data_IF_865395866811
#
_entry.id   IF_865395866811
#
_cell.length_a   1.000
_cell.length_b   1.000
_cell.length_c   1.000
_cell.angle_alpha   90.00
_cell.angle_beta   90.00
_cell.angle_gamma   90.00
#
_symmetry.space_group_name_H-M   'P 1'
#
loop_
_entity.id
_entity.type
_entity.pdbx_description
1 polymer ?
#
# COMPACT_ATOMS: atom_id res chain seq x y z
N UNK A 1 16.96 -0.40 -12.25
CA UNK A 1 17.33 -1.07 -11.08
C UNK A 1 18.86 -0.65 -10.14
N UNK A 2 19.94 0.18 -11.22
CA UNK A 2 21.10 -0.05 -10.72
C UNK A 2 20.66 1.55 -9.79
N UNK A 3 19.92 2.50 -9.73
CA UNK A 3 20.07 3.22 -8.25
C UNK A 3 19.88 3.09 -7.40
N UNK A 4 18.47 2.27 -7.27
CA UNK A 4 17.61 1.31 -6.02
C UNK A 4 18.98 0.11 -5.80
N UNK A 5 19.68 -0.39 -6.22
CA UNK A 5 20.46 -0.86 -5.97
C UNK A 5 21.90 -0.75 -5.11
N UNK A 6 22.00 0.81 -5.93
CA UNK A 6 23.27 1.23 -5.26
C UNK A 6 22.93 2.51 -4.17
N UNK A 7 21.76 2.70 -3.77
CA UNK A 7 21.05 3.57 -2.33
C UNK A 7 20.45 2.97 -1.75
N UNK A 8 19.48 1.84 -1.73
CA UNK A 8 18.84 1.33 -1.18
C UNK A 8 19.56 -0.56 -0.38
N UNK A 9 20.03 -1.34 -1.08
CA UNK A 9 20.71 -1.84 -0.81
C UNK A 9 21.32 -1.80 0.22
N UNK A 10 22.15 -1.37 -0.04
CA UNK A 10 23.53 -0.95 1.01
C UNK A 10 22.73 -0.64 2.48
N UNK A 11 21.89 -0.04 2.45
CA UNK A 11 20.66 0.33 3.58
C UNK A 11 20.14 -1.24 4.51
N UNK A 12 19.72 -1.97 3.38
CA UNK A 12 19.49 -2.82 3.82
C UNK A 12 20.53 -3.72 4.37
N UNK A 13 21.59 -4.02 3.45
CA UNK A 13 22.39 -4.76 4.40
C UNK A 13 23.52 -4.26 5.40
N UNK A 14 23.28 -2.75 6.13
CA UNK A 14 23.53 -3.00 7.12
C UNK A 14 22.37 -2.80 8.39
N UNK A 15 21.45 -3.39 8.08
CA UNK A 15 20.35 -3.65 8.34
C UNK A 15 19.39 -2.35 8.81
N UNK A 16 19.59 -1.58 8.31
CA UNK A 16 18.48 -0.57 7.94
C UNK A 16 17.25 -0.92 7.75
N UNK A 17 16.08 -0.46 7.59
CA UNK A 17 14.41 -0.28 7.20
C UNK A 17 14.62 0.27 6.33
N UNK A 18 13.61 -0.04 5.35
CA UNK A 18 13.00 0.45 3.99
C UNK A 18 11.66 0.73 3.88
N UNK A 19 10.74 1.86 4.32
CA UNK A 19 9.26 1.81 4.72
C UNK A 19 9.05 2.49 3.09
N UNK A 20 7.85 1.63 2.49
CA UNK A 20 7.37 1.70 1.38
C UNK A 20 5.89 2.48 1.17
N UNK A 21 5.72 3.22 0.32
CA UNK A 21 4.05 3.61 -0.10
C UNK A 21 3.41 2.31 -0.47
N UNK A 22 3.63 1.72 -0.90
CA UNK A 22 3.12 0.15 -1.22
C UNK A 22 3.53 -1.54 -1.28
N UNK A 23 2.50 -1.88 -0.54
CA UNK A 23 3.13 -3.42 -0.55
C UNK A 23 3.81 -3.91 -1.76
N UNK A 24 2.75 -3.45 -3.00
CA UNK A 24 3.71 -3.94 -4.29
C UNK A 24 5.19 -3.75 -4.40
N UNK A 25 5.66 -1.74 -3.83
CA UNK A 25 7.23 -2.04 -4.00
C UNK A 25 7.96 -2.36 -2.98
N UNK A 26 7.72 -2.53 -1.91
CA UNK A 26 8.07 -3.18 -0.68
C UNK A 26 8.74 -4.68 -1.36
N UNK A 27 7.51 -5.44 -1.80
CA UNK A 27 7.73 -6.74 -2.59
C UNK A 27 8.64 -6.46 -3.86
N UNK A 28 9.01 -6.00 -4.64
CA UNK A 28 10.00 -5.79 -5.67
C UNK A 28 10.96 -5.54 -4.98
N UNK A 29 11.24 -4.47 -3.89
CA UNK A 29 12.57 -3.80 -3.29
C UNK A 29 13.60 -5.36 -2.74
N UNK A 30 12.26 -5.53 -1.93
CA UNK A 30 12.75 -7.24 -1.58
C UNK A 30 13.26 -8.48 -2.59
N UNK A 31 12.89 -8.92 -3.69
CA UNK A 31 12.80 -9.66 -4.86
C UNK A 31 14.34 -9.02 -5.62
N UNK A 32 14.60 -7.53 -5.80
CA UNK A 32 15.60 -7.24 -6.13
C UNK A 32 16.99 -7.04 -5.05
N UNK A 33 16.34 -7.54 -3.91
CA UNK A 33 17.98 -6.89 -3.02
C UNK A 33 18.19 -8.71 -2.76
N UNK A 34 17.38 -9.74 -2.74
CA UNK A 34 17.57 -11.14 -3.03
C UNK A 34 17.97 -11.56 -4.36
N UNK A 35 17.99 -10.72 -5.41
CA UNK A 35 19.21 -10.71 -6.89
C UNK A 35 20.33 -10.59 -6.57
N UNK A 36 20.03 -9.56 -6.18
CA UNK A 36 21.46 -8.74 -5.63
C UNK A 36 22.55 -9.37 -5.14
N UNK A 37 22.10 -10.34 -3.82
CA UNK A 37 22.85 -10.75 -3.01
C UNK A 37 23.34 -12.25 -3.68
N UNK A 38 22.47 -12.92 -4.64
CA UNK A 38 22.31 -14.23 -5.24
C UNK A 38 23.59 -13.97 -6.17
N UNK A 39 23.40 -12.70 -7.14
CA UNK A 39 24.28 -12.14 -7.90
C UNK A 39 26.21 -12.32 -7.33
N UNK A 40 25.72 -11.66 -6.04
CA UNK A 40 27.40 -11.43 -5.04
C UNK A 40 28.00 -13.10 -5.09
N UNK A 41 26.86 -14.32 -5.23
CA UNK A 41 27.76 -15.44 -4.93
C UNK A 41 27.06 -15.60 -3.43
N UNK A 42 26.38 -14.95 -2.76
CA UNK A 42 25.36 -15.18 -1.33
C UNK A 42 25.08 -16.34 -1.43
N UNK A 43 24.53 -17.60 -0.11
CA UNK A 43 23.81 -18.59 -0.31
C UNK A 43 22.96 -18.75 0.63
N UNK A 44 22.64 -17.33 1.29
CA UNK A 44 21.96 -17.29 2.51
C UNK A 44 22.54 -15.71 3.38
N UNK A 45 21.37 -14.61 3.35
CA UNK A 45 21.20 -13.43 3.83
C UNK A 45 20.07 -13.31 4.86
N UNK A 46 19.96 -12.41 5.78
CA UNK A 46 19.25 -11.86 6.77
C UNK A 46 17.79 -11.27 5.02
N UNK A 47 16.90 -11.82 5.59
CA UNK A 47 15.70 -10.77 4.43
C UNK A 47 15.66 -9.61 5.10
N UNK A 48 15.34 -8.65 3.62
CA UNK A 48 15.43 -7.43 3.67
C UNK A 48 14.61 -6.92 4.02
N UNK A 49 14.74 -5.72 5.18
CA UNK A 49 13.83 -5.36 6.10
C UNK A 49 13.11 -4.33 5.25
N UNK A 50 12.14 -4.67 4.56
CA UNK A 50 11.51 -3.63 3.73
C UNK A 50 9.92 -3.99 3.77
N UNK A 51 9.55 -3.04 4.05
CA UNK A 51 7.92 -2.77 4.28
C UNK A 51 6.87 -1.80 4.04
N UNK A 52 5.85 -2.36 4.15
CA UNK A 52 5.01 -1.04 3.64
C UNK A 52 4.46 -0.17 5.29
N UNK A 53 4.93 1.43 5.31
CA UNK A 53 4.94 1.93 6.45
C UNK A 53 3.43 1.64 7.12
N UNK A 54 2.13 1.14 6.80
CA UNK A 54 1.58 0.80 8.18
C UNK A 54 1.60 -0.76 8.30
N UNK A 55 2.53 -1.72 7.54
CA UNK A 55 3.02 -2.88 8.32
C UNK A 55 3.74 -2.74 8.99
N UNK A 56 4.99 -1.79 8.86
CA UNK A 56 5.89 -1.40 10.37
C UNK A 56 5.40 -0.59 11.52
N UNK A 57 4.31 0.09 10.95
CA UNK A 57 3.47 0.68 12.15
C UNK A 57 2.69 -0.33 13.53
N UNK A 58 1.97 -1.30 12.67
CA UNK A 58 1.87 -2.43 13.59
C UNK A 58 2.37 -3.60 13.88
N UNK A 59 3.82 -3.63 13.10
CA UNK A 59 4.73 -4.21 14.17
C UNK A 59 5.43 -3.46 15.05
N UNK A 60 5.56 -2.79 15.28
CA UNK A 60 6.17 -1.76 15.89
C UNK A 60 5.15 -1.69 17.29
N UNK A 61 4.09 -1.63 16.57
CA UNK A 61 2.82 -1.48 18.45
C UNK A 61 2.86 -2.88 18.35
N UNK A 62 2.95 -3.63 18.12
CA UNK A 62 2.57 -5.00 18.81
C UNK A 62 4.06 -4.81 19.43
N UNK A 63 5.45 -4.88 18.63
CA UNK A 63 7.05 -5.58 19.27
C UNK A 63 6.71 -4.60 20.95
N UNK A 64 5.81 -3.56 21.55
CA UNK A 64 5.94 -3.00 22.68
C UNK A 64 4.90 -3.96 23.47
N UNK A 65 4.43 -5.00 23.43
CA UNK A 65 3.42 -5.82 24.32
C UNK A 65 2.51 -4.64 24.60
N UNK A 66 1.73 -3.75 23.95
CA UNK A 66 0.70 -2.94 24.51
C UNK A 66 -0.66 -3.66 25.22
N UNK A 67 -1.16 -2.58 26.38
CA UNK A 67 -1.93 -3.24 27.19
C UNK A 67 -3.07 -2.96 26.11
N UNK A 68 -3.32 -1.85 25.20
CA UNK A 68 -4.30 -1.52 24.13
C UNK A 68 -4.19 -2.45 23.30
N UNK A 69 -5.04 -3.25 22.57
CA UNK A 69 -5.21 -4.06 21.49
C UNK A 69 -5.58 -3.66 20.16
N UNK A 70 -4.61 -3.36 19.30
CA UNK A 70 -4.77 -3.01 17.74
C UNK A 70 -5.53 -4.16 17.40
N UNK A 71 -7.06 -3.65 17.06
CA UNK A 71 -8.21 -4.85 16.60
C UNK A 71 -7.14 -5.53 14.93
N UNK A 72 -7.92 -6.85 14.16
CA UNK A 72 -7.38 -7.06 13.06
C UNK A 72 -8.36 -6.11 11.98
N UNK A 73 -8.49 -6.22 11.05
CA UNK A 73 -9.12 -5.82 10.23
C UNK A 73 -10.44 -6.34 9.69
N UNK A 74 -10.51 -7.38 9.86
CA UNK A 74 -12.25 -8.12 9.79
C UNK A 74 -12.92 -7.70 11.57
N UNK A 75 -12.28 -7.53 12.41
CA UNK A 75 -12.86 -6.97 13.79
C UNK A 75 -12.97 -5.78 13.63
N UNK A 76 -12.43 -4.48 13.03
CA UNK A 76 -13.05 -3.35 12.33
C UNK A 76 -13.70 -3.25 12.01
N UNK A 77 -13.90 -4.30 10.36
CA UNK A 77 -15.27 -3.55 9.99
C UNK A 77 -16.51 -4.50 10.09
N UNK A 78 -16.46 -5.58 11.19
CA UNK A 78 -17.37 -5.90 12.08
C UNK A 78 -18.32 -5.22 12.66
N UNK A 79 -16.82 -4.11 13.56
CA UNK A 79 -17.25 -3.06 14.28
C UNK A 79 -18.04 -2.09 13.60
N UNK A 80 -17.43 -1.42 12.50
CA UNK A 80 -18.40 -0.82 12.05
C UNK A 80 -19.54 -0.50 11.58
N UNK A 81 -19.67 -1.84 10.55
CA UNK A 81 -20.92 -2.41 10.35
C UNK A 81 -21.89 -2.40 11.31
N UNK A 82 -21.81 -3.17 12.81
CA UNK A 82 -22.81 -3.31 13.80
C UNK A 82 -23.17 -1.38 13.72
N UNK A 83 -21.94 -0.67 13.94
CA UNK A 83 -22.51 0.71 14.73
C UNK A 83 -23.46 1.80 13.63
N UNK A 84 -23.40 1.09 12.22
CA UNK A 84 -23.55 2.14 11.09
C UNK A 84 -24.89 0.94 10.58
N UNK A 85 -25.25 0.09 11.08
CA UNK A 85 -26.89 -0.68 11.20
C UNK A 85 -27.57 -0.30 12.45
N UNK A 86 -27.13 -0.08 13.69
CA UNK A 86 -27.55 0.65 14.84
C UNK A 86 -27.99 1.85 14.59
N UNK A 87 -27.29 3.13 13.85
CA UNK A 87 -27.75 4.30 13.35
C UNK A 87 -29.04 3.87 12.70
N UNK A 88 -28.60 3.34 11.52
CA UNK A 88 -29.46 3.40 10.00
C UNK A 88 -30.84 2.77 10.75
N UNK A 89 -30.82 1.58 11.73
CA UNK A 89 -32.05 1.17 11.91
C UNK A 89 -32.93 2.38 12.62
N UNK A 90 -32.65 2.89 13.43
CA UNK A 90 -32.81 4.43 14.16
C UNK A 90 -33.24 5.59 13.06
N UNK A 91 -32.79 5.14 11.59
CA UNK A 91 -33.44 6.51 10.78
C UNK A 91 -34.11 6.26 9.35
N UNK A 92 -35.40 7.06 9.59
CA UNK A 92 -36.20 6.93 8.32
C UNK A 92 -35.36 6.89 7.52
N UNK A 93 -34.64 6.45 6.40
CA UNK A 93 -34.19 6.62 5.22
C UNK A 93 -34.12 5.25 4.80
N UNK A 94 -34.03 5.25 3.12
CA UNK A 94 -33.86 4.06 2.77
C UNK A 94 -32.80 3.12 2.74
N UNK A 95 -32.95 1.71 2.48
CA UNK A 95 -32.43 0.76 3.29
C UNK A 95 -30.80 0.80 2.23
N UNK A 96 -29.60 1.61 2.88
CA UNK A 96 -28.66 1.19 2.71
C UNK A 96 -27.56 -0.26 3.52
N UNK A 97 -26.69 -0.82 3.19
CA UNK A 97 -26.43 -2.41 3.13
C UNK A 97 -25.21 -1.45 4.29
N UNK A 98 -25.28 -1.82 5.39
CA UNK A 98 -24.26 -1.38 6.62
C UNK A 98 -22.41 -2.41 5.77
N UNK A 99 -22.87 -3.28 5.53
CA UNK A 99 -21.56 -4.15 5.38
C UNK A 99 -21.04 -3.33 4.30
N UNK A 100 -21.37 -2.44 3.44
CA UNK A 100 -20.93 -1.93 2.28
C UNK A 100 -20.67 -0.27 2.72
N UNK A 101 -21.08 0.09 3.99
CA UNK A 101 -20.42 1.33 4.13
C UNK A 101 -19.44 0.85 5.25
N UNK A 102 -19.46 -0.08 6.06
CA UNK A 102 -18.39 -0.03 6.78
C UNK A 102 -16.76 0.27 6.13
N UNK A 103 -16.40 -0.82 4.80
CA UNK A 103 -14.98 -0.24 4.30
C UNK A 103 -15.22 1.36 3.93
N UNK A 104 -15.67 2.27 3.34
CA UNK A 104 -15.89 3.29 3.02
C UNK A 104 -16.02 4.15 4.48
N UNK A 105 -16.37 3.98 5.83
CA UNK A 105 -16.68 4.24 6.91
C UNK A 105 -15.09 4.38 7.91
N UNK A 106 -14.83 3.22 7.39
CA UNK A 106 -13.03 3.10 7.76
C UNK A 106 -12.05 3.81 7.16
N UNK A 107 -12.14 3.73 5.77
CA UNK A 107 -11.37 4.50 4.81
C UNK A 107 -11.45 6.06 5.67
N UNK A 108 -12.70 6.85 5.34
CA UNK A 108 -13.01 8.33 5.77
C UNK A 108 -12.32 8.54 7.06
N UNK A 109 -12.50 7.33 7.98
CA UNK A 109 -11.87 7.71 9.25
C UNK A 109 -10.33 7.74 9.28
N UNK A 110 -10.24 7.53 8.37
CA UNK A 110 -8.20 7.08 8.41
C UNK A 110 -7.65 8.06 7.45
N UNK A 111 -8.63 8.72 6.55
CA UNK A 111 -8.36 9.92 5.69
C UNK A 111 -8.52 11.05 6.24
N UNK A 112 -9.29 11.24 6.83
CA UNK A 112 -9.70 11.90 8.12
C UNK A 112 -8.66 12.42 8.68
N UNK A 113 -7.89 11.12 9.54
CA UNK A 113 -7.19 11.30 10.75
C UNK A 113 -5.86 11.64 9.78
N UNK A 114 -5.58 11.40 9.16
CA UNK A 114 -4.32 10.92 8.35
C UNK A 114 -4.12 12.34 7.94
N UNK A 115 -5.07 13.30 7.42
CA UNK A 115 -4.69 14.65 6.85
C UNK A 115 -5.21 15.63 7.99
N UNK A 116 -5.91 14.97 9.38
CA UNK A 116 -5.73 15.77 10.48
C UNK A 116 -7.10 16.71 10.09
N UNK A 117 -8.07 16.28 9.24
CA UNK A 117 -9.29 16.80 8.70
C UNK A 117 -10.58 17.23 9.44
N UNK A 118 -10.76 18.79 9.98
CA UNK A 118 -11.86 19.07 10.84
C UNK A 118 -13.21 18.60 10.18
N UNK A 119 -13.49 17.96 11.73
CA UNK A 119 -15.29 17.81 11.31
C UNK A 119 -16.22 18.83 11.38
N UNK A 120 -15.96 18.67 10.15
CA UNK A 120 -16.83 19.77 9.16
C UNK A 120 -18.25 19.23 8.40
N UNK A 121 -19.74 19.64 9.40
CA UNK A 121 -21.06 18.42 9.11
C UNK A 121 -21.51 19.32 7.73
N UNK A 122 -21.08 19.14 6.54
CA UNK A 122 -21.40 19.78 5.06
C UNK A 122 -22.52 19.05 4.75
N UNK A 123 -23.01 18.05 4.88
CA UNK A 123 -24.01 17.00 4.12
C UNK A 123 -24.05 16.27 5.24
N UNK A 124 -25.88 16.08 4.62
CA UNK A 124 -26.42 14.74 5.83
C UNK A 124 -25.42 13.23 6.09
N UNK A 125 -24.69 13.07 4.82
CA UNK A 125 -23.94 12.03 4.52
C UNK A 125 -22.78 12.62 5.74
N UNK A 126 -21.82 13.63 5.48
CA UNK A 126 -20.68 13.96 6.22
C UNK A 126 -21.22 13.47 7.90
N UNK A 127 -22.29 14.56 8.20
CA UNK A 127 -22.97 14.16 9.45
C UNK A 127 -23.26 12.89 10.38
N UNK A 128 -23.75 11.75 9.09
CA UNK A 128 -23.94 10.05 9.58
C UNK A 128 -22.39 9.95 9.70
N UNK A 129 -21.36 10.11 9.08
CA UNK A 129 -20.42 9.54 9.05
C UNK A 129 -19.22 9.86 10.39
N UNK A 130 -19.70 11.24 10.78
CA UNK A 130 -18.77 11.84 12.05
C UNK A 130 -19.74 11.36 13.54
N UNK A 131 -21.18 11.02 12.93
CA UNK A 131 -22.03 10.29 14.41
C UNK A 131 -20.66 8.91 14.43
N UNK A 132 -20.91 8.03 13.47
CA UNK A 132 -20.40 7.00 13.32
C UNK A 132 -19.00 6.44 14.07
N UNK A 133 -18.29 7.70 13.44
CA UNK A 133 -16.85 7.76 13.85
C UNK A 133 -16.61 7.99 15.17
N UNK A 134 -17.47 9.24 15.68
CA UNK A 134 -17.57 9.33 17.48
C UNK A 134 -17.88 7.89 18.40
N UNK A 135 -19.10 7.48 17.55
CA UNK A 135 -19.77 6.09 18.46
C UNK A 135 -18.17 4.52 18.40
N UNK A 136 -17.58 4.48 16.66
CA UNK A 136 -16.23 3.80 17.37
C UNK A 136 -15.42 4.35 18.03
N UNK A 137 -14.76 5.69 17.89
CA UNK A 137 -14.15 6.22 18.93
C UNK A 137 -14.46 5.57 20.52
N UNK A 138 -15.63 5.63 20.58
CA UNK A 138 -16.33 5.06 22.14
C UNK A 138 -15.89 4.22 22.50
N UNK A 139 -16.39 2.93 21.36
CA UNK A 139 -16.38 1.66 21.21
C UNK A 139 -14.62 1.31 21.47
N UNK A 140 -13.64 2.05 21.03
CA UNK A 140 -12.70 1.70 20.83
C UNK A 140 -12.14 2.27 22.67
N UNK A 141 -12.24 3.20 23.25
CA UNK A 141 -12.13 3.26 24.62
C UNK A 141 -12.71 2.29 25.44
N UNK A 142 -13.70 1.60 25.20
CA UNK A 142 -14.22 0.80 26.08
C UNK A 142 -13.94 -0.57 26.24
N UNK A 143 -13.46 -0.74 24.79
CA UNK A 143 -12.49 -2.34 24.73
C UNK A 143 -11.51 -2.40 24.59
N UNK A 144 -10.93 -0.76 25.32
CA UNK A 144 -9.24 -1.01 25.01
C UNK A 144 -8.23 -1.20 23.96
N UNK A 145 -9.19 -0.36 23.31
CA UNK A 145 -8.50 -0.50 21.51
C UNK A 145 -7.60 0.53 20.96
N UNK A 146 -6.97 0.24 20.01
CA UNK A 146 -6.52 1.56 19.57
C UNK A 146 -6.84 1.73 18.23
N UNK A 147 -7.49 2.92 18.02
CA UNK A 147 -8.27 3.30 16.82
C UNK A 147 -7.28 3.04 15.52
N UNK A 148 -8.03 2.10 14.58
CA UNK A 148 -6.75 2.05 13.36
C UNK A 148 -6.23 2.91 12.59
N UNK A 149 -7.36 3.95 12.77
CA UNK A 149 -6.83 5.14 12.16
C UNK A 149 -5.95 5.85 12.66
N UNK A 150 -5.47 6.05 13.84
CA UNK A 150 -5.20 6.49 14.76
C UNK A 150 -3.65 5.69 15.10
N UNK A 151 -3.53 4.61 14.48
CA UNK A 151 -1.97 4.01 14.82
C UNK A 151 -0.55 4.62 14.35
N UNK A 152 -0.58 5.34 13.49
CA UNK A 152 0.31 6.33 13.15
C UNK A 152 1.08 7.31 14.51
N UNK A 153 -0.27 7.98 14.51
CA UNK A 153 0.08 9.22 15.55
C UNK A 153 0.72 8.23 16.95
N UNK A 154 0.01 7.19 17.53
CA UNK A 154 0.24 6.65 18.46
C UNK A 154 1.43 6.23 18.25
N UNK A 155 2.23 5.21 17.46
CA UNK A 155 3.13 5.17 17.04
C UNK A 155 4.28 5.95 17.46
N UNK A 156 3.97 7.44 17.28
CA UNK A 156 5.10 8.70 16.85
C UNK A 156 5.01 9.23 18.17
N UNK A 157 4.11 8.98 19.04
CA UNK A 157 3.40 9.65 20.34
C UNK A 157 4.74 8.67 21.42
N UNK A 158 4.30 7.22 21.15
CA UNK A 158 5.23 6.29 21.68
C UNK A 158 6.99 6.30 21.43
N UNK A 159 7.59 6.81 20.10
CA UNK A 159 8.82 7.08 20.13
C UNK A 159 9.54 8.23 20.91
N UNK A 160 8.14 9.49 20.49
CA UNK A 160 8.53 10.53 21.15
C UNK A 160 8.93 10.34 23.00
N UNK A 161 7.67 9.64 23.32
CA UNK A 161 8.02 9.18 24.91
C UNK A 161 9.45 8.14 25.21
N UNK A 162 9.96 7.91 24.10
CA UNK A 162 11.28 6.71 24.05
C UNK A 162 10.43 5.49 24.69
N UNK A 163 9.23 4.99 25.03
CA UNK A 163 8.71 3.77 25.15
C UNK A 163 8.79 2.78 23.75
N UNK A 164 9.39 3.32 22.35
CA UNK A 164 10.06 2.58 21.22
C UNK A 164 11.28 2.91 20.97
N UNK A 165 11.59 2.12 20.21
CA UNK A 165 13.19 2.45 19.97
C UNK A 165 13.03 2.96 18.52
N UNK A 166 14.19 3.39 18.37
CA UNK A 166 14.16 3.96 17.18
C UNK A 166 14.94 3.06 15.94
N UNK A 167 15.52 3.10 14.79
CA UNK A 167 15.40 2.38 13.98
C UNK A 167 16.59 2.57 12.89
N UNK A 168 17.59 2.54 13.60
CA UNK A 168 18.90 2.97 13.18
C UNK A 168 18.90 4.01 11.78
N UNK A 169 19.38 3.61 10.29
CA UNK A 169 18.84 4.06 9.28
C UNK A 169 17.80 3.29 8.64
N UNK A 170 16.89 4.88 8.50
CA UNK A 170 15.49 4.42 7.88
C UNK A 170 15.43 5.12 6.55
N UNK A 171 14.76 4.55 5.22
CA UNK A 171 14.68 4.58 4.07
C UNK A 171 13.18 4.77 3.53
N UNK A 172 13.16 6.13 3.18
CA UNK A 172 11.06 6.58 2.50
C UNK A 172 10.99 6.52 1.37
N UNK A 173 10.14 5.24 0.84
CA UNK A 173 10.41 5.13 -0.68
C UNK A 173 8.58 4.90 -1.22
N UNK A 174 8.70 5.73 -2.45
CA UNK A 174 7.72 5.50 -2.78
C UNK A 174 6.39 6.45 -2.63
N UNK A 175 6.68 7.87 -1.92
CA UNK A 175 5.40 8.37 -1.60
C UNK A 175 6.10 9.96 -2.64
N UNK A 176 4.89 10.56 -2.94
CA UNK A 176 4.74 11.74 -3.80
C UNK A 176 4.93 12.68 -2.36
N UNK A 177 4.17 12.54 -1.56
CA UNK A 177 4.35 13.19 -0.43
C UNK A 177 3.69 12.59 0.80
N UNK A 178 4.04 12.84 1.91
CA UNK A 178 3.62 12.06 3.10
C UNK A 178 2.16 13.23 3.52
N UNK A 179 1.09 12.20 4.59
CA UNK A 179 0.75 12.66 4.97
C UNK A 179 1.03 13.37 6.30
N UNK A 180 0.67 14.55 6.92
CA UNK A 180 0.62 14.75 8.06
C UNK A 180 0.77 13.47 9.11
N UNK A 181 0.24 12.85 9.11
CA UNK A 181 0.53 11.70 10.35
C UNK A 181 1.67 11.09 9.97
N UNK A 182 1.87 10.71 8.66
CA UNK A 182 2.95 10.38 8.51
C UNK A 182 4.45 10.74 8.58
N UNK A 183 4.13 12.16 8.16
CA UNK A 183 5.26 12.98 8.82
C UNK A 183 5.37 13.26 9.94
N UNK A 184 4.51 13.01 11.12
CA UNK A 184 4.75 12.46 11.95
C UNK A 184 5.35 11.75 13.12
N UNK A 185 5.29 10.22 12.01
CA UNK A 185 5.94 9.17 12.65
C UNK A 185 7.50 9.51 11.90
N UNK A 186 7.63 9.92 11.23
CA UNK A 186 9.51 10.86 10.48
C UNK A 186 10.06 11.12 11.56
N UNK A 187 9.58 12.30 11.51
CA UNK A 187 9.82 13.40 12.55
C UNK A 187 9.84 12.90 13.84
N UNK A 188 8.87 11.87 14.43
CA UNK A 188 9.08 11.12 15.58
C UNK A 188 10.38 10.43 15.56
N UNK A 189 10.73 9.49 14.89
CA UNK A 189 11.73 8.52 14.26
C UNK A 189 13.50 9.58 14.18
N UNK A 190 13.42 10.87 14.08
CA UNK A 190 14.16 11.49 13.55
C UNK A 190 14.39 11.95 15.04
N UNK A 191 13.60 12.19 15.76
CA UNK A 191 14.07 12.99 16.91
C UNK A 191 14.50 12.00 17.92
N UNK A 192 14.33 10.40 17.56
CA UNK A 192 14.70 8.93 18.28
C UNK A 192 16.24 8.95 17.78
N UNK A 193 16.38 9.66 16.87
CA UNK A 193 18.44 9.46 16.52
C UNK A 193 18.32 8.27 15.62
N UNK A 194 16.94 8.23 14.48
CA UNK A 194 17.19 7.58 13.54
C UNK A 194 17.48 8.37 12.31
N UNK A 195 18.44 8.25 11.49
CA UNK A 195 18.95 8.29 10.16
C UNK A 195 18.27 8.37 9.24
N UNK A 196 17.04 9.48 9.07
CA UNK A 196 15.47 9.08 7.91
C UNK A 196 16.01 10.09 7.05
N UNK A 197 16.02 8.92 5.77
CA UNK A 197 16.14 10.12 4.54
C UNK A 197 14.99 9.22 3.52
N UNK A 198 14.45 10.65 2.46
CA UNK A 198 13.43 9.60 1.16
C UNK A 198 14.61 9.23 0.18
N UNK A 199 13.83 8.39 -0.09
CA UNK A 199 14.53 7.57 -1.69
C UNK A 199 13.48 8.68 -2.83
N UNK A 200 14.17 9.06 -3.71
CA UNK A 200 13.82 9.70 -4.53
C UNK A 200 14.21 9.26 -6.12
N UNK A 201 13.36 8.95 -6.73
CA UNK A 201 13.94 8.17 -8.00
C UNK A 201 14.48 9.56 -9.30
N UNK A 202 15.55 9.42 -9.47
CA UNK A 202 15.96 10.51 -10.43
C UNK A 202 15.72 9.94 -11.68
N UNK A 203 15.16 10.84 -12.80
CA UNK A 203 14.67 10.55 -13.79
C UNK A 203 16.41 10.19 -14.90
N UNK A 204 16.74 9.04 -15.52
CA UNK A 204 17.09 8.55 -15.96
C UNK A 204 17.23 8.61 -17.85
N UNK A 205 17.83 10.02 -18.07
CA UNK A 205 18.03 10.31 -19.63
C UNK A 205 16.59 10.97 -20.41
N UNK A 206 16.53 11.65 -20.93
CA UNK A 206 15.17 12.03 -21.63
C UNK A 206 14.86 10.61 -21.97
N UNK A 207 13.79 9.65 -22.02
CA UNK A 207 13.24 8.57 -22.69
C UNK A 207 12.89 8.93 -23.96
N UNK A 208 13.41 8.49 -25.30
CA UNK A 208 12.64 8.39 -26.40
C UNK A 208 10.94 7.53 -25.85
N UNK A 209 10.24 8.42 -26.37
CA UNK A 209 8.50 8.38 -26.01
C UNK A 209 8.20 8.19 -27.32
N UNK A 210 6.91 8.32 -27.51
CA UNK A 210 6.08 7.61 -28.38
C UNK A 210 4.59 7.78 -28.44
N UNK A 211 3.91 8.29 -28.91
CA UNK A 211 2.20 8.29 -28.82
C UNK A 211 1.93 8.13 -29.88
N UNK A 212 0.90 6.70 -30.03
CA UNK A 212 -0.16 5.99 -30.66
C UNK A 212 -1.25 6.16 -30.33
N UNK A 213 -2.19 7.01 -31.47
CA UNK A 213 -3.58 6.83 -31.65
C UNK A 213 -3.90 5.44 -31.89
N UNK A 214 -5.07 4.77 -31.19
CA UNK A 214 -5.82 4.01 -31.43
C UNK A 214 -7.32 4.18 -31.27
N UNK A 215 -8.03 3.53 -32.01
CA UNK A 215 -9.51 3.96 -32.77
C UNK A 215 -10.44 3.77 -31.11
N UNK A 216 -10.11 2.42 -30.30
CA UNK A 216 -10.67 2.32 -29.40
C UNK A 216 -9.72 1.52 -28.04
N UNK A 217 -10.61 1.21 -26.85
CA UNK A 217 -10.14 0.81 -26.00
C UNK A 217 -9.12 -0.44 -26.32
N UNK A 218 -9.49 -1.49 -26.85
CA UNK A 218 -9.29 -2.85 -27.59
C UNK A 218 -8.32 -3.07 -28.65
N UNK A 219 -8.44 -2.18 -29.11
CA UNK A 219 -7.22 -1.46 -30.25
C UNK A 219 -5.92 -1.37 -29.83
N UNK A 220 -5.73 -0.01 -28.57
CA UNK A 220 -4.75 -0.01 -27.62
C UNK A 220 -4.25 -1.12 -26.84
N UNK A 221 -5.51 -1.99 -26.08
CA UNK A 221 -4.64 -2.77 -25.62
C UNK A 221 -4.04 -3.78 -26.79
N UNK A 222 -4.51 -4.36 -27.57
CA UNK A 222 -3.96 -5.10 -28.78
C UNK A 222 -2.68 -4.36 -29.01
N UNK A 223 -2.65 -3.32 -29.52
CA UNK A 223 -1.52 -2.73 -30.02
C UNK A 223 -0.50 -2.57 -28.51
N UNK A 224 -0.39 -2.42 -27.10
CA UNK A 224 0.28 -2.42 -25.99
C UNK A 224 0.94 -4.03 -26.15
N UNK A 225 -0.10 -5.64 -26.45
CA UNK A 225 0.04 -6.80 -26.49
C UNK A 225 1.37 -6.93 -27.36
N UNK A 226 1.25 -6.82 -28.50
CA UNK A 226 2.33 -6.64 -29.69
C UNK A 226 3.17 -5.95 -29.78
N UNK A 227 3.16 -4.65 -28.81
CA UNK A 227 4.29 -3.90 -28.29
C UNK A 227 4.99 -5.12 -27.60
N UNK A 228 4.16 -5.30 -26.76
CA UNK A 228 5.15 -6.04 -25.70
C UNK A 228 6.21 -7.41 -26.29
N UNK A 229 5.26 -8.21 -27.43
CA UNK A 229 5.92 -9.17 -27.90
C UNK A 229 6.93 -9.20 -28.78
N UNK A 230 7.03 -7.95 -29.66
CA UNK A 230 7.96 -7.03 -29.99
C UNK A 230 9.50 -6.84 -29.27
N UNK A 231 9.04 -6.11 -28.65
CA UNK A 231 10.45 -5.82 -27.44
C UNK A 231 10.77 -7.08 -26.89
N UNK A 232 9.75 -7.98 -26.30
CA UNK A 232 10.29 -9.17 -25.22
C UNK A 232 11.91 -10.12 -26.09
N UNK A 233 12.54 -9.81 -24.69
CA UNK A 233 13.76 -10.61 -25.25
C UNK A 233 14.59 -10.66 -23.53
N UNK A 234 14.68 -11.91 -23.37
CA UNK A 234 15.47 -12.44 -22.55
C UNK A 234 16.06 -11.45 -21.40
N UNK A 235 15.59 -11.60 -20.24
CA UNK A 235 16.40 -10.34 -19.27
C UNK A 235 15.45 -9.06 -19.47
N UNK A 236 14.73 -9.08 -20.53
CA UNK A 236 14.65 -7.63 -20.52
C UNK A 236 12.58 -7.67 -19.59
N UNK A 237 12.53 -6.77 -19.08
CA UNK A 237 11.37 -6.72 -18.23
C UNK A 237 10.60 -5.07 -18.57
N UNK A 238 9.00 -5.71 -19.43
CA UNK A 238 8.01 -4.56 -19.89
C UNK A 238 7.23 -4.62 -18.46
N UNK A 239 6.63 -3.35 -18.74
CA UNK A 239 5.59 -3.13 -17.44
C UNK A 239 4.29 -2.30 -18.36
N UNK A 240 3.06 -2.53 -18.69
CA UNK A 240 2.21 -1.99 -19.15
C UNK A 240 1.25 -1.70 -18.02
N UNK A 241 1.15 -0.30 -17.88
CA UNK A 241 0.00 0.65 -17.56
C UNK A 241 -1.53 0.21 -17.82
N UNK A 242 -2.64 -0.02 -17.26
CA UNK A 242 -3.82 0.47 -18.05
C UNK A 242 -4.74 1.06 -16.74
N UNK A 243 -5.31 2.07 -17.30
CA UNK A 243 -6.02 2.50 -16.08
C UNK A 243 -7.46 1.64 -15.87
N UNK A 244 -7.71 1.72 -14.16
CA UNK A 244 -8.77 0.84 -14.09
C UNK A 244 -9.02 -0.35 -14.87
N UNK A 245 -7.75 -1.12 -14.31
CA UNK A 245 -7.63 -2.41 -14.61
C UNK A 245 -8.76 -3.48 -14.12
N UNK A 246 -9.46 -3.04 -12.58
CA UNK A 246 -10.56 -3.85 -12.49
C UNK A 246 -11.63 -3.87 -13.65
N UNK A 247 -11.94 -2.71 -14.53
CA UNK A 247 -12.83 -3.23 -15.59
C UNK A 247 -12.45 -3.75 -16.85
N UNK A 248 -11.08 -3.36 -17.04
CA UNK A 248 -10.52 -3.89 -18.39
C UNK A 248 -10.08 -5.21 -18.16
N UNK A 249 -9.73 -5.56 -17.17
CA UNK A 249 -9.00 -6.85 -16.78
C UNK A 249 -9.39 -7.94 -17.66
N UNK A 250 -11.01 -8.48 -17.99
CA UNK A 250 -10.88 -9.63 -18.45
C UNK A 250 -10.52 -9.96 -20.07
N UNK A 251 -10.62 -8.39 -21.03
CA UNK A 251 -9.58 -8.03 -22.05
C UNK A 251 -8.54 -7.97 -22.11
N UNK A 252 -7.97 -7.74 -20.97
CA UNK A 252 -6.43 -7.86 -20.72
C UNK A 252 -6.25 -8.92 -20.63
N UNK A 253 -6.46 -9.77 -20.22
CA UNK A 253 -6.22 -11.47 -20.30
C UNK A 253 -6.80 -12.53 -21.52
N UNK A 254 -7.32 -11.81 -22.14
CA UNK A 254 -7.84 -12.61 -23.70
C UNK A 254 -6.77 -11.99 -24.72
N UNK A 255 -6.77 -10.91 -25.08
CA UNK A 255 -5.75 -10.26 -25.65
C UNK A 255 -3.92 -10.10 -25.61
N UNK A 256 -3.68 -10.14 -24.04
CA UNK A 256 -2.57 -10.44 -23.99
C UNK A 256 -2.09 -11.97 -24.03
N UNK A 257 -2.96 -12.75 -23.23
CA UNK A 257 -2.26 -13.92 -23.82
C UNK A 257 -2.60 -14.81 -24.92
N UNK A 258 -3.33 -14.51 -26.14
CA UNK A 258 -3.74 -14.66 -27.19
C UNK A 258 -2.13 -14.46 -28.07
N UNK A 259 -1.90 -13.07 -27.08
CA UNK A 259 -0.30 -12.75 -28.00
C UNK A 259 0.71 -13.17 -27.54
N UNK A 260 1.19 -13.13 -26.04
CA UNK A 260 2.25 -13.85 -25.46
C UNK A 260 2.14 -15.38 -25.31
N UNK A 261 1.32 -15.85 -25.31
CA UNK A 261 1.22 -17.32 -25.00
C UNK A 261 0.03 -17.94 -25.81
N UNK A 262 -0.26 -17.90 -27.07
CA UNK A 262 -1.20 -18.39 -27.85
C UNK A 262 -1.18 -20.35 -27.66
N UNK A 263 -0.14 -21.03 -26.94
CA UNK A 263 -0.34 -22.16 -26.71
C UNK A 263 -1.31 -22.47 -25.34
N UNK A 264 -1.27 -21.25 -24.62
CA UNK A 264 -2.13 -21.59 -23.14
C UNK A 264 -3.65 -21.54 -23.66
N UNK A 265 -4.01 -21.17 -24.65
CA UNK A 265 -5.61 -21.34 -25.36
C UNK A 265 -5.95 -22.54 -25.68
N UNK A 266 -4.73 -23.51 -25.99
CA UNK A 266 -5.33 -24.61 -26.46
C UNK A 266 -5.62 -25.62 -25.01
N UNK A 267 -6.99 -26.57 -25.71
CA UNK A 267 -7.48 -27.64 -25.07
C UNK A 267 -6.40 -28.18 -24.19
N UNK A 268 -5.92 -28.44 -23.38
CA UNK A 268 -5.16 -29.48 -22.29
C UNK A 268 -3.96 -28.83 -22.33
N UNK A 269 -3.24 -27.49 -22.36
CA UNK A 269 -1.97 -27.19 -21.62
C UNK A 269 -1.96 -27.08 -20.33
N UNK A 270 -0.83 -26.42 -19.90
CA UNK A 270 -0.90 -26.60 -18.11
C UNK A 270 -1.29 -24.80 -18.47
N UNK A 271 -1.79 -24.38 -17.40
CA UNK A 271 -1.65 -23.27 -16.56
C UNK A 271 -0.69 -22.36 -15.99
N UNK A 272 0.29 -22.53 -17.35
CA UNK A 272 1.50 -21.08 -16.64
C UNK A 272 1.20 -19.92 -16.88
N UNK A 273 1.21 -19.34 -16.21
CA UNK A 273 0.84 -17.86 -16.73
C UNK A 273 2.02 -17.17 -17.46
N UNK A 274 2.12 -16.77 -18.64
CA UNK A 274 2.99 -15.86 -19.37
C UNK A 274 3.35 -14.75 -19.11
N UNK A 275 2.28 -14.19 -17.97
CA UNK A 275 2.52 -12.29 -17.35
C UNK A 275 1.98 -12.71 -16.17
N UNK A 276 2.14 -11.47 -15.71
CA UNK A 276 1.40 -10.88 -13.95
C UNK A 276 0.91 -9.88 -13.97
N UNK A 277 -0.42 -9.95 -13.67
CA UNK A 277 -1.44 -8.96 -13.26
C UNK A 277 -1.51 -7.99 -12.01
#
# INVERSE_FOLDING_TARGET
>A
MADVEAELFPTLERGGVVLTATRRLAREIGRGYDRWQRARGATAWPAAHCLHLRVWLREQWRATWPTTVLPSEPLELAAWERLIGADLATASRPPLEPAGLAPLAAEAARLATHYRLPEAATTGEVRAFYRWRRAFRGLCHDLGWVEPASLADTVAAALEAGEMAGAGEVVVAGFDRLSPAEEGVVAALTRRGSVVFPWVVRPRRPAAWQRLGCADREQELLAAAHWCRHQWRPGVRLGVIVPDLGKWRPLVEELFTAELDPVALLPGSAETAAFDL
#
